data_IF_637623951940
#
_entry.id   IF_637623951940
#
_cell.length_a   1.000
_cell.length_b   1.000
_cell.length_c   1.000
_cell.angle_alpha   90.00
_cell.angle_beta   90.00
_cell.angle_gamma   90.00
#
_symmetry.space_group_name_H-M   'P 1'
#
loop_
_entity.id
_entity.type
_entity.pdbx_description
1 polymer ?
#
# COMPACT_ATOMS: atom_id res chain seq x y z
N UNK A 1 24.13 -16.42 -29.75
CA UNK A 1 23.94 -15.55 -30.08
C UNK A 1 22.34 -14.03 -30.01
N UNK A 2 22.52 -13.73 -28.59
CA UNK A 2 21.80 -12.94 -28.23
C UNK A 2 21.86 -11.72 -29.12
N UNK A 3 20.86 -11.65 -30.64
CA UNK A 3 20.60 -10.38 -31.23
C UNK A 3 20.75 -9.05 -30.01
N UNK A 4 21.23 -8.05 -30.47
CA UNK A 4 21.01 -6.90 -29.73
C UNK A 4 19.88 -6.03 -30.22
N UNK A 5 19.37 -6.37 -28.91
CA UNK A 5 17.68 -5.76 -28.96
C UNK A 5 17.22 -4.13 -29.75
N UNK A 6 16.90 -4.08 -30.62
CA UNK A 6 17.20 -2.69 -30.85
C UNK A 6 16.57 -1.53 -29.59
N UNK A 7 16.69 -0.16 -29.53
CA UNK A 7 16.51 1.05 -28.98
C UNK A 7 14.63 0.84 -29.44
N UNK A 8 14.03 0.29 -28.52
CA UNK A 8 12.28 0.68 -28.54
C UNK A 8 11.79 2.10 -28.27
N UNK A 9 11.89 2.98 -27.39
CA UNK A 9 11.61 4.11 -26.91
C UNK A 9 13.15 4.63 -26.03
N UNK A 10 12.77 6.21 -25.94
CA UNK A 10 13.45 6.42 -25.43
C UNK A 10 12.71 7.70 -24.78
N UNK A 11 13.06 8.52 -23.31
CA UNK A 11 12.41 9.14 -22.25
C UNK A 11 13.30 9.83 -21.61
N UNK A 12 12.88 11.03 -20.92
CA UNK A 12 13.57 11.84 -20.11
C UNK A 12 13.73 10.81 -18.78
N UNK A 13 12.72 10.78 -18.45
CA UNK A 13 12.22 9.57 -16.96
C UNK A 13 11.65 8.23 -17.38
N UNK A 14 11.83 7.15 -17.17
CA UNK A 14 11.16 6.31 -17.08
C UNK A 14 10.75 5.60 -15.64
N UNK A 15 9.49 5.04 -15.79
CA UNK A 15 8.91 4.55 -14.33
C UNK A 15 8.90 3.10 -14.11
N UNK A 16 9.25 2.35 -13.70
CA UNK A 16 9.11 0.66 -13.84
C UNK A 16 7.83 0.85 -12.96
N UNK A 17 6.58 0.14 -13.31
CA UNK A 17 5.22 -0.40 -12.93
C UNK A 17 3.97 0.37 -13.07
N UNK A 18 2.87 0.53 -13.34
CA UNK A 18 1.64 0.97 -14.04
C UNK A 18 0.53 0.83 -12.56
N UNK A 19 1.28 0.81 -11.49
CA UNK A 19 0.75 0.74 -9.77
C UNK A 19 0.06 2.46 -9.38
N UNK A 20 -0.31 2.41 -8.36
CA UNK A 20 -0.71 3.71 -7.61
C UNK A 20 0.39 4.61 -7.60
N UNK A 21 1.72 4.40 -7.29
CA UNK A 21 2.65 5.12 -7.11
C UNK A 21 3.35 4.91 -8.31
N UNK A 22 3.76 4.38 -9.52
CA UNK A 22 4.18 4.76 -10.34
C UNK A 22 3.40 5.63 -11.39
N UNK A 23 1.83 5.42 -11.66
CA UNK A 23 1.09 6.22 -12.08
C UNK A 23 1.15 7.79 -11.29
N UNK A 24 1.19 7.78 -10.10
CA UNK A 24 1.10 9.25 -9.62
C UNK A 24 2.58 9.77 -9.84
N UNK A 25 3.52 8.91 -9.46
CA UNK A 25 5.01 9.73 -10.28
C UNK A 25 5.00 10.01 -11.33
N UNK A 26 4.71 9.44 -12.58
CA UNK A 26 4.48 10.10 -13.71
C UNK A 26 3.77 11.04 -14.03
N UNK A 27 2.46 11.25 -13.47
CA UNK A 27 1.67 12.38 -13.15
C UNK A 27 2.45 13.43 -12.52
N UNK A 28 3.44 13.43 -11.85
CA UNK A 28 3.96 14.24 -10.96
C UNK A 28 5.23 15.06 -11.79
N UNK A 29 5.97 14.35 -12.32
CA UNK A 29 7.07 14.54 -12.89
C UNK A 29 6.76 14.69 -14.35
N UNK A 30 5.27 14.06 -15.06
CA UNK A 30 5.45 15.27 -16.32
C UNK A 30 4.21 16.06 -15.99
N UNK A 31 3.78 16.53 -15.29
CA UNK A 31 3.37 18.04 -14.84
C UNK A 31 4.56 19.39 -14.66
N UNK A 32 5.55 18.34 -13.91
CA UNK A 32 7.18 19.15 -13.78
C UNK A 32 7.72 19.48 -15.09
N UNK A 33 7.00 19.02 -16.41
CA UNK A 33 7.43 18.91 -17.75
C UNK A 33 8.23 18.58 -18.26
N UNK A 34 8.73 17.22 -17.35
CA UNK A 34 9.46 16.18 -17.98
C UNK A 34 8.89 15.18 -19.04
N UNK A 35 9.27 14.49 -20.31
CA UNK A 35 8.84 13.61 -21.00
C UNK A 35 9.18 12.20 -20.36
N UNK A 36 8.23 11.69 -20.01
CA UNK A 36 7.68 10.42 -18.72
C UNK A 36 7.41 8.98 -19.81
N UNK A 37 8.09 8.07 -19.60
CA UNK A 37 7.61 6.94 -20.07
C UNK A 37 7.17 5.63 -18.85
N UNK A 38 6.08 5.04 -19.30
CA UNK A 38 5.77 4.37 -17.53
C UNK A 38 5.42 2.73 -18.24
N UNK A 39 6.69 2.05 -17.77
CA UNK A 39 6.71 0.15 -18.61
C UNK A 39 5.81 -0.56 -17.60
N UNK A 40 4.71 -1.32 -17.68
CA UNK A 40 4.09 -1.70 -17.14
C UNK A 40 4.14 -3.25 -17.34
N UNK A 41 4.12 -4.22 -16.69
CA UNK A 41 4.23 -5.82 -17.37
C UNK A 41 2.48 -6.32 -17.39
N UNK A 42 1.88 -5.91 -17.18
CA UNK A 42 0.24 -6.43 -17.19
C UNK A 42 -0.26 -4.81 -17.76
N UNK A 43 -1.25 -4.38 -16.53
CA UNK A 43 -2.32 -3.23 -17.75
C UNK A 43 -2.27 -2.36 -15.87
N UNK A 44 -2.61 -1.34 -16.27
CA UNK A 44 -2.57 -0.34 -15.34
C UNK A 44 -3.31 -0.91 -14.19
N UNK A 45 -2.95 -0.76 -12.59
CA UNK A 45 -3.33 -1.16 -11.92
C UNK A 45 -3.43 -2.63 -11.35
N UNK A 46 -3.01 -3.17 -12.46
CA UNK A 46 -2.78 -5.38 -11.78
C UNK A 46 -2.73 -5.48 -10.98
N UNK A 47 -1.59 -5.07 -10.48
CA UNK A 47 -1.04 -5.60 -8.66
C UNK A 47 -1.97 -4.38 -7.69
N UNK A 48 -0.84 -4.59 -6.42
CA UNK A 48 -1.71 -4.89 -5.25
C UNK A 48 -2.62 -3.19 -5.45
N UNK A 49 -2.70 -2.15 -6.04
CA UNK A 49 -3.11 -0.74 -6.27
C UNK A 49 -4.82 -0.80 -7.12
N UNK A 50 -4.91 -2.43 -7.62
CA UNK A 50 -6.34 -2.71 -8.10
C UNK A 50 -6.79 -3.72 -7.34
N UNK A 51 -6.04 -4.28 -6.36
CA UNK A 51 -6.38 -5.77 -5.38
C UNK A 51 -6.55 -5.40 -4.02
N UNK A 52 -6.66 -4.43 -3.60
CA UNK A 52 -6.40 -4.01 -2.01
C UNK A 52 -7.59 -3.77 -1.68
N UNK A 53 -8.15 -3.90 -0.37
CA UNK A 53 -9.07 -3.65 0.19
C UNK A 53 -9.97 -2.72 0.37
N UNK A 54 -9.49 -1.08 0.17
CA UNK A 54 -9.63 0.23 -0.43
C UNK A 54 -9.46 1.03 1.06
N UNK A 55 -9.73 0.22 1.81
CA UNK A 55 -9.31 1.08 3.32
C UNK A 55 -8.30 1.76 3.58
N UNK A 56 -8.52 2.96 4.12
CA UNK A 56 -7.54 4.30 3.95
C UNK A 56 -7.48 3.87 5.89
N UNK A 57 -6.60 3.36 6.48
CA UNK A 57 -6.08 3.77 8.32
C UNK A 57 -4.95 4.08 8.01
N UNK A 58 -4.05 5.03 8.87
CA UNK A 58 -3.25 5.89 8.74
C UNK A 58 -2.70 4.90 10.05
N UNK A 59 -2.57 4.94 10.91
CA UNK A 59 -1.62 3.70 11.52
C UNK A 59 -2.37 2.15 11.72
N UNK A 60 -2.34 1.55 10.80
CA UNK A 60 -2.57 0.29 10.25
C UNK A 60 -1.60 -1.23 11.71
N UNK A 61 -1.06 -0.45 12.61
CA UNK A 61 0.01 -1.54 13.62
C UNK A 61 -0.51 -1.73 15.06
N UNK A 62 -0.56 -2.57 15.63
CA UNK A 62 -0.43 -2.82 16.79
C UNK A 62 0.82 -2.53 17.97
N UNK A 63 1.93 -2.55 16.70
CA UNK A 63 3.01 -2.73 18.15
C UNK A 63 3.55 -1.31 17.86
N UNK A 64 2.79 -0.18 17.52
CA UNK A 64 3.20 1.06 17.06
C UNK A 64 3.91 1.83 18.60
N UNK A 65 5.17 2.34 18.83
CA UNK A 65 5.55 3.28 19.77
C UNK A 65 5.24 4.40 19.66
N UNK A 66 5.50 5.08 20.72
CA UNK A 66 5.44 6.84 20.28
C UNK A 66 6.67 7.30 19.20
N UNK A 67 7.76 6.53 19.25
CA UNK A 67 8.31 6.78 18.38
C UNK A 67 8.54 6.73 16.84
N UNK A 68 7.35 5.22 16.54
CA UNK A 68 7.23 4.82 15.23
C UNK A 68 6.12 5.56 14.93
N UNK A 69 5.44 6.29 15.49
CA UNK A 69 4.17 6.94 15.34
C UNK A 69 4.98 8.25 14.64
N UNK A 70 5.40 9.32 15.46
CA UNK A 70 6.18 10.35 15.14
C UNK A 70 6.87 10.51 14.13
N UNK A 71 7.72 9.18 13.33
CA UNK A 71 8.46 9.09 12.67
C UNK A 71 7.13 8.88 11.08
N UNK A 72 5.96 8.31 11.66
CA UNK A 72 5.26 8.06 10.40
C UNK A 72 3.91 8.83 10.20
N UNK A 73 3.65 9.55 11.16
CA UNK A 73 2.65 10.64 11.29
C UNK A 73 2.85 11.78 10.26
N UNK A 74 4.13 12.78 10.19
CA UNK A 74 4.06 13.65 8.64
C UNK A 74 3.74 13.15 7.76
N UNK A 75 3.86 11.96 7.30
CA UNK A 75 3.50 11.11 5.71
C UNK A 75 2.59 10.81 5.50
N UNK A 76 1.81 10.09 6.26
CA UNK A 76 0.57 9.86 6.32
C UNK A 76 -0.62 11.20 6.43
N UNK A 77 -0.24 12.65 7.33
CA UNK A 77 -1.30 13.43 7.13
C UNK A 77 -0.97 14.28 6.07
N UNK A 78 -0.04 14.35 5.37
CA UNK A 78 0.40 14.76 3.88
C UNK A 78 -0.47 14.23 2.60
N UNK A 79 -0.40 13.04 3.35
CA UNK A 79 -1.00 12.42 2.02
C UNK A 79 -2.69 12.28 1.98
N UNK A 80 -3.21 12.28 3.18
CA UNK A 80 -4.61 12.47 3.75
C UNK A 80 -5.07 13.70 3.16
N UNK A 81 -4.24 15.28 3.65
CA UNK A 81 -3.74 15.91 2.65
C UNK A 81 -4.41 16.40 1.54
N UNK A 82 -3.66 15.48 0.82
CA UNK A 82 -3.30 15.61 -0.52
C UNK A 82 -4.50 14.42 -1.50
N UNK A 83 -4.90 13.53 -0.98
CA UNK A 83 -5.80 12.84 -1.39
C UNK A 83 -7.20 13.85 -1.23
N UNK A 84 -7.28 14.20 -0.12
CA UNK A 84 -8.79 15.35 -0.36
C UNK A 84 -8.21 16.50 -1.43
N UNK A 85 -7.18 16.69 -2.10
CA UNK A 85 -7.17 17.91 -3.28
C UNK A 85 -6.75 16.89 -4.34
N UNK A 86 -6.99 16.00 -4.45
CA UNK A 86 -6.45 15.40 -5.62
C UNK A 86 -7.68 14.65 -6.42
N UNK A 87 -8.71 14.75 -5.94
CA UNK A 87 -10.68 14.43 -6.66
C UNK A 87 -10.61 15.96 -7.73
N UNK A 88 -10.66 17.09 -7.08
CA UNK A 88 -10.57 17.88 -7.89
C UNK A 88 -9.98 18.55 -8.70
N UNK A 89 -8.25 17.96 -8.66
CA UNK A 89 -7.21 18.76 -9.31
C UNK A 89 -7.22 17.72 -10.40
N UNK A 90 -7.51 16.40 -10.26
CA UNK A 90 -7.77 14.99 -11.31
C UNK A 90 -9.26 15.65 -11.67
N UNK A 91 -9.63 16.24 -11.52
CA UNK A 91 -11.32 16.05 -12.50
C UNK A 91 -12.22 14.38 -12.35
N UNK A 92 -11.91 13.87 -11.18
CA UNK A 92 -12.20 12.80 -11.13
C UNK A 92 -13.05 12.95 -9.69
N UNK A 93 -13.89 12.23 -9.45
CA UNK A 93 -14.67 11.46 -8.36
C UNK A 93 -13.69 9.98 -8.02
N UNK A 94 -12.05 10.26 -7.58
CA UNK A 94 -11.52 8.99 -6.85
C UNK A 94 -12.48 8.37 -5.58
N UNK A 95 -13.32 8.52 -5.42
CA UNK A 95 -14.07 7.80 -3.84
C UNK A 95 -13.46 7.90 -2.74
N UNK A 96 -12.90 9.03 -2.56
CA UNK A 96 -12.76 9.26 -1.28
C UNK A 96 -13.98 9.42 -0.13
N UNK A 97 -13.78 8.63 1.02
CA UNK A 97 -15.19 8.61 1.95
C UNK A 97 -13.90 8.52 3.21
N UNK A 98 -14.15 9.85 3.65
CA UNK A 98 -13.83 9.86 5.30
C UNK A 98 -15.02 9.48 6.58
N UNK A 99 -15.46 8.38 6.97
CA UNK A 99 -16.04 8.44 7.47
C UNK A 99 -15.97 7.31 9.06
N UNK A 100 -14.33 7.51 9.09
CA UNK A 100 -13.81 6.91 10.82
C UNK A 100 -13.72 5.48 10.09
N UNK A 101 -12.51 4.92 11.03
CA UNK A 101 -12.73 3.11 11.28
C UNK A 101 -12.64 2.92 12.41
N UNK A 102 -12.72 1.97 12.91
CA UNK A 102 -12.51 1.27 13.92
C UNK A 102 -11.56 0.16 13.97
N UNK A 103 -10.49 -0.10 14.80
CA UNK A 103 -9.72 -1.39 15.39
C UNK A 103 -10.57 -1.82 17.08
N UNK A 104 -11.53 -3.35 16.26
CA UNK A 104 -12.38 -3.52 17.16
C UNK A 104 -11.53 -4.80 18.40
N UNK A 105 -11.65 -4.49 19.62
CA UNK A 105 -11.30 -5.86 20.51
C UNK A 105 -12.33 -6.59 20.88
N UNK A 106 -11.82 -8.09 21.50
CA UNK A 106 -12.94 -8.89 21.13
C UNK A 106 -12.51 -9.58 22.75
N UNK A 107 -11.68 -9.08 23.28
CA UNK A 107 -11.10 -9.44 24.43
C UNK A 107 -10.81 -8.41 25.60
N UNK A 108 -11.01 -8.41 26.56
CA UNK A 108 -10.42 -7.70 28.06
C UNK A 108 -8.96 -7.36 27.40
N UNK A 109 -7.95 -8.84 27.11
CA UNK A 109 -6.72 -8.12 26.81
C UNK A 109 -6.54 -7.44 25.74
N UNK A 110 -7.67 -7.25 24.62
CA UNK A 110 -7.11 -6.91 23.09
C UNK A 110 -7.69 -5.52 23.51
N UNK A 111 -8.77 -5.04 24.67
CA UNK A 111 -9.10 -3.69 24.64
C UNK A 111 -7.92 -3.01 25.57
N UNK A 112 -7.40 -3.83 26.36
CA UNK A 112 -6.58 -2.97 26.88
C UNK A 112 -5.09 -2.97 26.14
N UNK A 113 -5.03 -3.26 25.40
CA UNK A 113 -3.60 -3.34 24.07
C UNK A 113 -4.42 -2.41 23.42
N UNK A 114 -5.85 -1.71 22.87
CA UNK A 114 -5.68 -0.70 22.10
C UNK A 114 -5.90 0.33 23.02
N UNK A 115 -6.08 0.06 24.62
CA UNK A 115 -5.81 1.71 25.26
C UNK A 115 -4.30 1.76 24.93
N UNK A 116 -3.59 1.13 25.22
CA UNK A 116 -1.98 1.36 25.05
C UNK A 116 -1.46 1.96 23.50
N UNK A 117 -2.12 1.31 23.02
CA UNK A 117 -1.99 1.59 21.42
C UNK A 117 -2.27 2.93 21.27
N UNK A 118 -3.77 3.85 21.67
CA UNK A 118 -4.32 5.20 21.51
C UNK A 118 -3.21 5.73 22.69
N UNK A 119 -2.62 5.65 23.75
CA UNK A 119 -1.75 6.25 24.56
C UNK A 119 -0.79 6.74 23.71
N UNK A 120 -0.15 5.66 22.88
CA UNK A 120 1.40 5.78 22.55
C UNK A 120 1.12 6.53 21.20
N UNK A 121 -0.15 6.56 20.48
CA UNK A 121 -0.45 7.35 19.07
C UNK A 121 -0.52 8.66 19.32
N UNK A 122 -1.49 9.33 20.89
CA UNK A 122 -0.97 10.64 21.16
C UNK A 122 -0.24 10.73 21.85
N UNK A 123 1.20 10.10 22.22
CA UNK A 123 2.30 10.66 22.55
C UNK A 123 3.36 10.77 21.53
N UNK A 124 2.82 10.01 20.52
CA UNK A 124 3.25 9.85 19.07
C UNK A 124 3.36 11.21 18.03
N UNK A 125 2.08 12.22 18.91
CA UNK A 125 1.44 13.34 18.35
C UNK A 125 0.31 12.84 17.48
N UNK A 126 -0.58 11.45 17.07
CA UNK A 126 -1.88 11.59 16.23
C UNK A 126 -2.87 11.91 17.44
N UNK A 127 -3.16 12.85 17.41
CA UNK A 127 -4.37 13.15 18.46
C UNK A 127 -5.64 13.16 17.64
N UNK A 128 -5.82 12.22 16.11
CA UNK A 128 -7.25 11.94 16.11
C UNK A 128 -7.35 10.58 16.01
N UNK A 129 -7.18 10.02 16.91
CA UNK A 129 -7.27 8.64 17.93
C UNK A 129 -8.01 8.33 19.05
N UNK A 130 -9.28 7.60 19.30
CA UNK A 130 -9.59 7.44 20.60
C UNK A 130 -9.93 5.93 20.75
N UNK A 131 -10.08 5.71 22.37
CA UNK A 131 -10.77 4.54 22.80
C UNK A 131 -11.87 4.64 23.33
N UNK A 132 -12.77 4.17 22.61
CA UNK A 132 -14.36 4.02 22.50
C UNK A 132 -14.42 2.57 23.48
N UNK A 133 -15.52 2.81 24.46
CA UNK A 133 -16.35 1.79 25.08
C UNK A 133 -17.09 1.35 23.99
N UNK A 134 -17.75 0.03 24.22
CA UNK A 134 -19.18 -0.99 23.48
C UNK A 134 -20.53 0.39 22.62
N UNK A 135 -21.19 1.11 23.97
CA UNK A 135 -22.09 1.84 23.86
C UNK A 135 -21.55 2.82 22.90
N UNK A 136 -20.25 3.48 22.78
CA UNK A 136 -20.37 4.07 21.83
C UNK A 136 -19.92 3.95 20.41
N UNK A 137 -19.00 2.87 20.50
CA UNK A 137 -19.13 1.84 19.18
C UNK A 137 -20.31 1.48 18.68
N UNK A 138 -21.54 1.12 19.39
CA UNK A 138 -22.77 0.94 18.93
C UNK A 138 -23.28 2.21 18.30
N UNK A 139 -23.38 3.77 18.85
CA UNK A 139 -23.55 4.28 18.07
C UNK A 139 -23.08 4.56 16.70
N UNK A 140 -21.67 4.04 16.62
CA UNK A 140 -21.02 4.06 15.07
C UNK A 140 -21.22 3.20 14.11
N UNK A 141 -21.19 2.36 14.78
CA UNK A 141 -21.86 0.69 14.39
C UNK A 141 -23.06 0.18 14.58
N UNK A 142 -24.17 0.33 14.58
CA UNK A 142 -25.19 -0.60 15.06
C UNK A 142 -25.50 -2.02 14.92
N UNK A 143 -24.68 -2.09 13.99
CA UNK A 143 -24.67 -4.01 13.06
C UNK A 143 -23.69 -4.48 13.86
N UNK A 144 -22.77 -4.19 14.46
CA UNK A 144 -21.79 -4.87 15.47
C UNK A 144 -21.94 -5.99 16.55
N UNK A 145 -21.38 -6.66 16.41
CA UNK A 145 -21.71 -7.95 17.19
C UNK A 145 -21.34 -8.13 18.47
N UNK A 146 -21.99 -8.93 19.77
CA UNK A 146 -21.79 -8.76 20.93
C UNK A 146 -20.50 -9.33 21.32
N UNK A 147 -19.52 -9.87 20.52
CA UNK A 147 -18.13 -10.02 20.77
C UNK A 147 -17.47 -8.96 20.81
N UNK A 148 -17.71 -7.60 19.78
CA UNK A 148 -16.78 -6.80 20.30
C UNK A 148 -17.23 -5.80 21.46
N UNK A 149 -16.14 -5.69 22.10
CA UNK A 149 -16.26 -5.28 23.80
C UNK A 149 -15.83 -3.48 23.60
N UNK A 150 -14.58 -2.86 23.03
CA UNK A 150 -14.39 -1.65 23.12
C UNK A 150 -13.84 -1.58 21.31
N UNK A 151 -13.40 -0.25 20.33
CA UNK A 151 -12.54 0.16 20.20
C UNK A 151 -11.90 0.84 19.69
N UNK A 152 -10.58 0.96 19.13
CA UNK A 152 -9.50 1.86 18.98
C UNK A 152 -10.40 3.08 17.80
N UNK A 153 -11.17 3.88 17.61
CA UNK A 153 -11.51 4.62 16.95
C UNK A 153 -10.54 5.81 16.27
N UNK A 154 -10.33 6.42 14.96
CA UNK A 154 -9.47 7.06 14.08
C UNK A 154 -10.73 8.15 13.32
N UNK A 155 -10.99 9.29 13.07
CA UNK A 155 -11.75 9.79 12.57
C UNK A 155 -11.96 10.22 11.45
N UNK A 156 -10.36 10.56 10.67
CA UNK A 156 -9.77 10.74 9.66
C UNK A 156 -9.72 9.43 8.46
N UNK A 157 -9.66 8.74 9.43
CA UNK A 157 -9.69 6.98 8.44
C UNK A 157 -11.18 7.02 7.14
N UNK A 158 -10.83 5.60 6.66
CA UNK A 158 -12.06 5.62 5.67
C UNK A 158 -11.62 4.68 4.76
N UNK A 159 -11.99 5.30 3.22
CA UNK A 159 -11.97 4.24 2.21
C UNK A 159 -11.71 5.19 0.71
N UNK A 160 -11.30 4.79 0.03
CA UNK A 160 -11.36 4.82 -1.56
C UNK A 160 -10.72 4.28 -2.51
N UNK A 161 -11.40 4.65 -3.69
CA UNK A 161 -11.50 3.85 -4.75
C UNK A 161 -9.91 3.98 -5.43
N UNK A 162 -8.83 2.98 -5.16
CA UNK A 162 -7.86 2.58 -5.42
C UNK A 162 -7.48 2.67 -6.96
N UNK A 163 -8.54 1.65 -7.88
CA UNK A 163 -8.33 1.99 -9.28
C UNK A 163 -8.95 3.38 -9.69
N UNK A 164 -9.82 3.79 -9.11
CA UNK A 164 -10.28 5.57 -10.20
C UNK A 164 -8.90 6.22 -9.81
N UNK A 165 -8.55 6.16 -8.13
CA UNK A 165 -7.55 7.07 -8.44
C UNK A 165 -6.10 6.59 -9.10
N UNK A 166 -5.94 5.23 -9.53
CA UNK A 166 -4.14 5.18 -10.48
C UNK A 166 -5.06 5.36 -11.80
N UNK A 167 -5.95 4.91 -12.58
CA UNK A 167 -6.49 5.26 -13.79
C UNK A 167 -6.38 7.10 -13.77
N UNK A 168 -6.82 7.88 -12.91
CA UNK A 168 -6.95 9.03 -13.21
C UNK A 168 -5.61 9.81 -12.65
N UNK A 169 -4.66 9.29 -12.14
CA UNK A 169 -3.22 9.39 -12.22
C UNK A 169 -2.75 9.06 -13.84
N UNK A 170 -2.73 7.92 -14.34
CA UNK A 170 -2.40 7.87 -15.92
C UNK A 170 -3.32 8.22 -16.84
N UNK A 171 -4.35 8.41 -16.99
CA UNK A 171 -5.03 9.53 -17.92
C UNK A 171 -4.21 11.04 -18.07
N UNK A 172 -4.72 11.60 -16.90
CA UNK A 172 -4.37 13.05 -16.51
C UNK A 172 -2.59 13.27 -16.79
N UNK A 173 -1.83 12.16 -16.74
CA UNK A 173 -0.22 12.13 -16.97
C UNK A 173 -0.53 11.97 -18.45
N UNK A 174 -1.04 11.21 -19.23
CA UNK A 174 -1.17 11.22 -20.45
C UNK A 174 -1.83 12.18 -21.41
N UNK A 175 -2.98 12.25 -20.70
CA UNK A 175 -3.99 13.22 -21.97
C UNK A 175 -3.38 15.06 -21.71
N UNK A 176 -3.05 15.50 -20.40
CA UNK A 176 -2.91 16.77 -20.31
C UNK A 176 -1.07 16.84 -20.24
N UNK A 177 -0.33 16.09 -20.06
CA UNK A 177 0.96 16.29 -19.78
C UNK A 177 1.94 15.30 -21.02
N UNK A 178 1.07 14.49 -21.76
CA UNK A 178 1.64 13.74 -22.75
C UNK A 178 2.94 12.13 -22.13
N UNK A 179 2.48 11.73 -21.12
CA UNK A 179 3.35 10.81 -20.74
C UNK A 179 3.38 9.70 -21.57
N UNK A 180 3.83 8.90 -21.95
CA UNK A 180 3.99 7.65 -22.33
C UNK A 180 3.51 6.05 -21.33
N UNK A 181 2.48 5.74 -21.82
CA UNK A 181 2.66 4.24 -20.62
C UNK A 181 2.11 2.70 -21.87
N UNK A 182 3.55 2.06 -21.75
CA UNK A 182 3.51 0.54 -22.34
C UNK A 182 3.26 -0.14 -21.16
N UNK A 183 1.80 -0.69 -21.51
CA UNK A 183 1.88 -1.67 -21.25
C UNK A 183 1.70 -3.60 -21.66
N UNK A 184 1.86 -4.54 -20.98
CA UNK A 184 2.52 -5.67 -21.40
C UNK A 184 3.90 -5.65 -22.01
N UNK A 185 4.63 -5.00 -21.36
CA UNK A 185 5.92 -5.00 -21.38
C UNK A 185 6.92 -5.17 -20.50
N UNK A 186 7.50 -6.21 -20.11
CA UNK A 186 8.14 -6.49 -18.28
C UNK A 186 9.71 -6.18 -18.68
N UNK A 187 9.93 -5.49 -17.83
CA UNK A 187 11.34 -4.94 -17.29
C UNK A 187 11.95 -6.46 -16.82
N UNK A 188 13.39 -6.65 -17.43
CA UNK A 188 14.32 -7.76 -16.98
C UNK A 188 14.93 -7.57 -16.56
N UNK A 189 15.77 -6.22 -16.88
CA UNK A 189 17.01 -5.57 -16.31
C UNK A 189 17.26 -4.31 -16.08
N UNK A 190 17.58 -3.72 -15.42
CA UNK A 190 18.13 -2.12 -15.10
C UNK A 190 19.52 -2.21 -16.25
N UNK A 191 19.39 -1.28 -16.57
CA UNK A 191 21.10 -0.67 -17.65
C UNK A 191 21.70 0.22 -16.76
N UNK A 192 23.00 0.07 -16.45
CA UNK A 192 24.18 0.76 -15.64
C UNK A 192 25.41 1.01 -17.07
N UNK A 193 25.85 1.92 -17.05
CA UNK A 193 27.02 2.09 -17.20
C UNK A 193 28.00 3.11 -16.85
N UNK A 194 29.16 2.69 -16.23
CA UNK A 194 30.21 3.39 -14.93
C UNK A 194 29.36 4.16 -14.30
N UNK A 195 28.51 3.38 -13.46
CA UNK A 195 27.83 3.75 -12.65
C UNK A 195 26.61 4.42 -12.78
N UNK A 196 25.96 4.65 -13.32
CA UNK A 196 24.92 5.50 -13.93
C UNK A 196 23.88 4.77 -14.22
N UNK A 197 22.59 4.97 -14.57
CA UNK A 197 21.77 4.07 -14.66
C UNK A 197 20.89 4.90 -16.37
N UNK A 198 20.92 4.18 -17.43
CA UNK A 198 21.05 4.63 -18.45
C UNK A 198 19.60 4.15 -19.08
N UNK A 199 19.34 3.15 -19.13
CA UNK A 199 17.47 2.65 -18.89
C UNK A 199 17.37 0.88 -18.94
N UNK A 200 16.49 0.22 -19.46
CA UNK A 200 15.65 -0.93 -19.35
C UNK A 200 16.18 -1.92 -20.79
N UNK A 201 16.39 -2.70 -19.82
CA UNK A 201 16.11 -4.03 -21.08
C UNK A 201 14.64 -4.79 -20.74
N UNK A 202 13.99 -4.55 -21.43
CA UNK A 202 12.66 -5.60 -21.35
C UNK A 202 12.27 -6.57 -22.51
N UNK A 203 11.24 -7.11 -22.15
CA UNK A 203 11.04 -8.39 -23.24
C UNK A 203 10.45 -8.11 -24.45
N UNK A 204 10.38 -7.40 -24.88
CA UNK A 204 10.19 -6.13 -26.45
C UNK A 204 11.49 -5.35 -26.63
N UNK A 205 12.33 -5.35 -26.20
CA UNK A 205 13.60 -4.09 -26.76
C UNK A 205 14.03 -3.32 -25.11
N UNK A 206 15.02 -2.57 -25.36
CA UNK A 206 15.88 -1.63 -24.74
C UNK A 206 14.98 -0.31 -24.40
N UNK A 207 14.87 0.31 -23.60
CA UNK A 207 14.43 1.32 -22.91
C UNK A 207 15.63 2.75 -23.17
N UNK A 208 16.01 3.74 -23.46
CA UNK A 208 16.81 4.63 -23.00
C UNK A 208 16.34 5.58 -21.80
N UNK A 209 16.95 6.18 -20.69
CA UNK A 209 16.46 7.40 -20.01
C UNK A 209 17.39 7.99 -20.05
N UNK A 210 17.04 9.05 -20.71
CA UNK A 210 18.33 10.58 -20.44
C UNK A 210 18.73 10.90 -19.27
N UNK A 211 17.71 10.94 -18.09
CA UNK A 211 17.74 11.41 -17.30
C UNK A 211 17.70 11.00 -15.85
N UNK A 212 16.80 9.91 -15.70
CA UNK A 212 16.32 9.43 -14.10
C UNK A 212 15.65 7.76 -14.69
N UNK A 213 15.52 7.14 -13.98
CA UNK A 213 14.78 5.42 -14.18
C UNK A 213 14.39 5.44 -12.61
N UNK A 214 13.02 5.74 -12.54
CA UNK A 214 12.28 5.19 -11.35
C UNK A 214 11.73 4.01 -10.91
N UNK A 215 11.98 3.02 -10.02
CA UNK A 215 11.10 1.85 -9.60
C UNK A 215 10.14 1.86 -8.73
N UNK A 216 9.23 1.64 -9.59
CA UNK A 216 8.01 1.87 -8.68
C UNK A 216 7.16 0.27 -8.61
N UNK A 217 8.15 -0.91 -8.43
CA UNK A 217 7.39 -1.97 -8.92
C UNK A 217 6.95 -2.91 -7.87
N UNK A 218 7.39 -1.97 -6.53
CA UNK A 218 6.66 -2.66 -5.10
C UNK A 218 7.22 -4.11 -4.51
N UNK A 219 6.18 -5.02 -4.64
CA UNK A 219 6.77 -6.60 -4.28
C UNK A 219 7.67 -7.14 -5.44
N UNK A 220 7.76 -6.92 -6.57
CA UNK A 220 8.40 -7.06 -7.43
C UNK A 220 10.15 -6.59 -7.68
N UNK A 221 10.27 -5.50 -6.85
CA UNK A 221 11.66 -4.89 -6.85
C UNK A 221 12.47 -6.24 -6.04
N UNK A 222 12.26 -7.00 -5.76
CA UNK A 222 13.10 -7.70 -5.36
C UNK A 222 13.41 -8.61 -6.24
N UNK A 223 13.19 -9.10 -8.02
CA UNK A 223 13.71 -9.37 -9.15
C UNK A 223 14.68 -8.86 -9.36
N UNK A 224 14.39 -7.11 -9.72
CA UNK A 224 15.16 -6.41 -10.15
C UNK A 224 16.54 -6.10 -9.31
N UNK A 225 16.09 -6.01 -7.98
CA UNK A 225 17.06 -5.15 -6.54
C UNK A 225 16.85 -6.15 -5.04
N UNK A 226 17.79 -7.19 -5.93
CA UNK A 226 17.64 -8.22 -4.68
C UNK A 226 18.56 -7.90 -3.04
N UNK A 227 19.14 -6.79 -2.89
CA UNK A 227 19.70 -6.30 -2.35
C UNK A 227 19.17 -5.70 -1.25
N UNK A 228 17.72 -5.08 -1.84
CA UNK A 228 16.60 -4.13 -1.33
C UNK A 228 15.68 -5.07 -0.41
N UNK A 229 15.84 -5.27 1.14
CA UNK A 229 14.93 -6.20 1.56
C UNK A 229 13.61 -5.30 1.69
N UNK A 230 12.90 -6.74 0.89
CA UNK A 230 11.30 -6.20 0.76
C UNK A 230 10.72 -7.72 1.12
N UNK A 231 9.39 -8.10 1.40
CA UNK A 231 8.71 -8.92 1.79
C UNK A 231 7.47 -9.36 1.17
N UNK A 232 7.28 -9.67 -0.41
CA UNK A 232 5.90 -10.22 -0.90
C UNK A 232 5.00 -11.07 0.12
N UNK A 233 4.18 -10.30 -0.18
CA UNK A 233 2.85 -10.92 1.52
C UNK A 233 1.60 -11.20 0.31
N UNK A 234 1.09 -12.41 -0.02
CA UNK A 234 0.10 -12.48 -0.31
C UNK A 234 -1.13 -11.75 0.49
N UNK A 235 -2.42 -11.61 0.07
CA UNK A 235 -3.65 -10.80 0.67
C UNK A 235 -4.39 -11.15 0.19
N UNK A 236 -5.73 -11.86 0.64
CA UNK A 236 -7.14 -12.37 -0.11
C UNK A 236 -8.17 -11.59 -0.30
N UNK A 237 -9.05 -10.84 -0.42
CA UNK A 237 -9.78 -10.06 -0.52
C UNK A 237 -11.44 -10.72 -1.09
N UNK A 238 -12.65 -10.17 -0.36
CA UNK A 238 -13.94 -10.82 -0.91
C UNK A 238 -14.99 -9.50 -1.38
N UNK A 239 -15.87 -9.28 -1.92
CA UNK A 239 -16.78 -8.10 -2.27
C UNK A 239 -17.89 -9.00 -1.68
N UNK A 240 -18.76 -8.32 -1.07
CA UNK A 240 -20.69 -8.79 -0.67
C UNK A 240 -21.20 -8.40 -1.89
N UNK A 241 -22.45 -9.15 -1.93
CA UNK A 241 -23.82 -8.22 -2.83
C UNK A 241 -23.83 -7.25 -2.03
N UNK A 242 -24.98 -6.09 -3.38
CA UNK A 242 -24.76 -4.69 -2.75
C UNK A 242 -25.99 -4.75 -1.57
N UNK A 243 -25.32 -4.58 -0.31
CA UNK A 243 -26.17 -4.53 0.66
C UNK A 243 -27.14 -2.71 1.25
N UNK A 244 -27.92 -2.43 1.34
CA UNK A 244 -28.41 -1.28 1.82
C UNK A 244 -27.56 -0.42 2.42
N UNK A 245 -27.48 1.11 2.21
CA UNK A 245 -25.97 2.10 2.89
C UNK A 245 -26.57 1.29 4.20
N UNK A 246 -25.01 1.06 4.76
CA UNK A 246 -25.25 0.70 6.04
C UNK A 246 -24.37 1.62 7.01
N UNK A 247 -24.36 2.02 8.29
CA UNK A 247 -23.19 2.51 8.95
C UNK A 247 -22.69 2.07 9.57
N UNK A 248 -21.89 1.44 8.71
CA UNK A 248 -20.47 0.54 9.07
C UNK A 248 -18.98 1.43 8.74
N UNK A 249 -18.47 2.26 9.71
CA UNK A 249 -16.88 2.13 9.37
C UNK A 249 -16.14 1.30 8.75
N UNK A 250 -14.84 1.74 7.87
CA UNK A 250 -13.67 1.10 8.07
C UNK A 250 -13.41 -0.04 9.55
N UNK A 251 -12.81 -1.01 9.24
CA UNK A 251 -12.84 -1.65 10.35
C UNK A 251 -11.52 -2.82 10.34
N UNK A 252 -11.32 -3.03 11.43
CA UNK A 252 -9.99 -3.41 11.81
C UNK A 252 -10.41 -4.68 13.14
N UNK A 253 -9.84 -6.25 12.86
CA UNK A 253 -10.32 -6.69 14.15
C UNK A 253 -9.49 -8.44 14.26
N UNK A 254 -8.30 -8.50 15.11
CA UNK A 254 -7.37 -9.35 15.64
C UNK A 254 -7.98 -10.57 16.35
N UNK A 255 -9.24 -10.73 16.47
CA UNK A 255 -9.97 -11.59 17.43
C UNK A 255 -9.50 -13.06 17.30
N UNK A 256 -9.84 -13.40 15.89
CA UNK A 256 -10.01 -14.53 14.87
C UNK A 256 -8.27 -14.68 15.33
N UNK A 257 -8.76 -16.18 14.77
CA UNK A 257 -7.54 -16.54 14.07
C UNK A 257 -6.79 -15.93 12.59
N UNK A 258 -7.20 -15.11 12.76
CA UNK A 258 -6.41 -14.24 11.59
C UNK A 258 -6.97 -13.13 11.62
N UNK A 259 -6.26 -12.21 11.29
CA UNK A 259 -7.00 -10.62 10.94
C UNK A 259 -7.47 -10.18 9.97
N UNK A 260 -8.82 -9.80 10.05
CA UNK A 260 -9.59 -9.26 9.77
C UNK A 260 -9.89 -7.96 9.48
N UNK A 261 -10.40 -7.56 8.14
CA UNK A 261 -10.56 -5.98 7.70
C UNK A 261 -11.55 -5.99 6.96
N UNK A 262 -12.00 -4.47 6.57
CA UNK A 262 -13.05 -4.14 5.35
C UNK A 262 -13.57 -2.54 5.69
N UNK A 263 -14.53 -2.76 4.50
CA UNK A 263 -14.59 -1.07 4.55
C UNK A 263 -16.45 -1.43 3.90
N UNK A 264 -16.92 -0.29 3.38
CA UNK A 264 -18.29 -0.56 2.63
C UNK A 264 -18.09 0.46 1.41
N UNK A 265 -18.26 0.45 0.38
CA UNK A 265 -18.20 1.05 -0.92
C UNK A 265 -19.41 1.97 -0.68
N UNK A 266 -19.07 2.85 -1.74
CA UNK A 266 -19.85 3.95 -1.95
C UNK A 266 -21.68 3.38 -2.78
N UNK A 267 -20.93 2.06 -3.42
CA UNK A 267 -22.24 1.21 -3.84
C UNK A 267 -23.11 0.63 -3.04
N UNK A 268 -22.63 0.45 -1.66
CA UNK A 268 -22.98 -0.39 -0.76
C UNK A 268 -22.38 -1.53 -0.67
N UNK A 269 -21.93 -2.50 -1.50
CA UNK A 269 -20.77 -3.85 -1.26
C UNK A 269 -20.04 -3.45 0.10
N UNK A 270 -19.92 -4.75 0.57
CA UNK A 270 -19.12 -4.55 1.24
C UNK A 270 -17.77 -5.44 0.89
N UNK A 271 -16.38 -4.83 1.54
CA UNK A 271 -15.13 -5.61 0.86
C UNK A 271 -14.34 -5.77 2.73
N UNK A 272 -14.32 -7.59 2.23
CA UNK A 272 -13.66 -8.04 3.42
C UNK A 272 -12.75 -8.61 3.05
N UNK A 273 -11.27 -8.48 3.95
CA UNK A 273 -9.86 -8.91 3.59
C UNK A 273 -9.34 -9.91 4.73
N UNK A 274 -8.50 -10.73 4.59
CA UNK A 274 -8.02 -11.24 5.89
C UNK A 274 -6.41 -11.56 5.34
N UNK A 275 -5.63 -11.87 6.64
CA UNK A 275 -4.48 -12.32 6.73
C UNK A 275 -4.01 -13.30 7.88
N UNK A 276 -3.97 -14.58 7.13
CA UNK A 276 -3.65 -15.98 8.47
C UNK A 276 -2.67 -15.05 9.48
N UNK A 277 -3.02 -15.35 10.47
CA UNK A 277 -1.48 -15.53 11.31
C UNK A 277 -0.57 -16.34 11.52
N UNK A 278 -0.93 -17.92 11.51
CA UNK A 278 -0.42 -18.94 11.20
C UNK A 278 -0.57 -19.99 10.88
N UNK A 279 -0.05 -19.33 9.16
CA UNK A 279 -0.03 -20.59 8.28
C UNK A 279 1.47 -21.17 8.05
N UNK A 280 1.55 -23.07 8.03
CA UNK A 280 2.97 -23.14 8.18
C UNK A 280 3.66 -23.13 6.54
N UNK A 281 2.66 -22.44 5.62
CA UNK A 281 3.48 -21.88 4.20
C UNK A 281 2.81 -20.47 4.20
N UNK A 282 3.69 -19.38 5.40
CA UNK A 282 3.00 -18.25 4.97
C UNK A 282 3.12 -17.09 4.40
N UNK A 283 2.22 -16.22 4.01
CA UNK A 283 1.94 -15.60 3.08
C UNK A 283 2.96 -15.31 2.14
N UNK A 284 4.03 -15.19 2.83
CA UNK A 284 5.82 -14.21 2.17
C UNK A 284 6.43 -15.19 1.23
N UNK A 285 7.15 -14.33 0.85
CA UNK A 285 7.85 -15.09 -0.84
C UNK A 285 7.29 -15.47 -1.87
N UNK A 286 6.11 -15.44 -1.94
CA UNK A 286 5.10 -16.15 -2.65
C UNK A 286 4.80 -15.05 -3.80
N UNK A 287 4.73 -15.16 -5.01
CA UNK A 287 3.71 -14.36 -6.39
C UNK A 287 2.69 -15.06 -5.94
N UNK A 288 2.07 -16.19 -5.86
CA UNK A 288 0.48 -16.62 -6.21
C UNK A 288 -0.17 -15.55 -6.18
N UNK A 289 -1.07 -15.56 -6.62
CA UNK A 289 -2.52 -14.65 -7.35
C UNK A 289 -3.55 -15.83 -7.16
N UNK A 290 -3.06 -17.14 -6.58
CA UNK A 290 -4.43 -17.97 -6.69
C UNK A 290 -5.42 -18.04 -5.20
N UNK A 291 -6.52 -18.17 -5.40
CA UNK A 291 -7.36 -18.11 -4.40
C UNK A 291 -8.08 -19.72 -3.71
N UNK A 292 -7.73 -19.54 -2.65
CA UNK A 292 -8.10 -21.02 -1.80
C UNK A 292 -9.81 -20.84 -1.16
N UNK A 293 -10.22 -21.91 -1.01
CA UNK A 293 -11.58 -22.43 -0.28
C UNK A 293 -11.48 -21.40 0.90
N UNK A 294 -10.23 -22.12 2.35
CA UNK A 294 -10.03 -21.50 3.36
C UNK A 294 -10.01 -19.63 3.17
N UNK A 295 -10.06 -19.24 2.13
CA UNK A 295 -9.65 -17.69 2.37
C UNK A 295 -11.35 -17.31 2.31
N UNK A 296 -12.34 -18.18 1.42
CA UNK A 296 -13.88 -17.47 1.60
C UNK A 296 -14.16 -18.11 2.66
N UNK A 297 -13.74 -19.25 3.14
CA UNK A 297 -13.92 -19.08 5.00
C UNK A 297 -13.94 -18.68 6.09
N UNK A 298 -12.82 -18.15 5.80
CA UNK A 298 -12.13 -16.91 6.70
C UNK A 298 -13.23 -15.60 6.67
N UNK A 299 -13.15 -14.96 5.19
CA UNK A 299 -13.83 -14.39 5.02
C UNK A 299 -15.29 -14.18 5.49
N UNK A 300 -15.91 -15.30 5.16
CA UNK A 300 -17.46 -15.82 5.93
C UNK A 300 -17.30 -15.73 7.31
N UNK A 301 -16.42 -16.02 8.28
CA UNK A 301 -16.19 -16.17 9.37
C UNK A 301 -15.85 -15.02 9.97
N UNK A 302 -15.30 -13.79 9.62
CA UNK A 302 -14.99 -12.82 10.26
C UNK A 302 -16.24 -12.33 9.80
N UNK A 303 -17.19 -11.72 8.84
CA UNK A 303 -18.60 -11.46 8.63
C UNK A 303 -19.73 -11.71 9.34
N UNK A 304 -19.43 -13.11 9.84
CA UNK A 304 -20.28 -13.34 10.58
C UNK A 304 -20.07 -13.33 12.23
N UNK A 305 -18.99 -13.55 12.35
CA UNK A 305 -18.41 -12.41 14.00
C UNK A 305 -18.74 -11.47 14.69
N UNK A 306 -18.15 -10.53 13.37
CA UNK A 306 -18.16 -8.96 13.28
C UNK A 306 -19.62 -8.45 13.42
N UNK A 307 -20.64 -9.22 12.46
CA UNK A 307 -21.70 -8.65 11.83
C UNK A 307 -22.71 -9.70 11.80
N UNK A 308 -23.37 -10.17 12.32
CA UNK A 308 -23.75 -11.08 12.90
C UNK A 308 -25.08 -11.29 11.53
N UNK A 309 -25.65 -10.00 12.10
CA UNK A 309 -26.84 -9.29 11.19
C UNK A 309 -26.97 -9.22 9.46
N UNK A 310 -25.12 -10.11 8.98
CA UNK A 310 -24.93 -10.18 7.74
C UNK A 310 -24.63 -11.01 7.54
N UNK A 311 -25.24 -12.72 8.02
CA UNK A 311 -24.54 -13.81 8.12
C UNK A 311 -25.10 -14.30 6.78
N UNK A 312 -26.33 -13.80 6.44
CA UNK A 312 -26.53 -14.21 5.22
C UNK A 312 -26.58 -13.57 4.11
N UNK A 313 -25.44 -12.55 3.77
CA UNK A 313 -24.90 -11.69 2.62
C UNK A 313 -24.17 -12.69 1.90
N UNK A 314 -24.78 -12.49 0.36
CA UNK A 314 -23.47 -13.13 -0.33
C UNK A 314 -22.26 -12.75 -0.85
N UNK A 315 -21.23 -13.28 -0.83
CA UNK A 315 -19.94 -13.21 -1.05
C UNK A 315 -19.80 -13.25 -2.87
N UNK A 316 -19.87 -12.35 -3.70
CA UNK A 316 -20.22 -12.49 -5.37
C UNK A 316 -18.88 -12.79 -5.85
N UNK A 317 -17.83 -11.86 -5.34
CA UNK A 317 -16.27 -12.52 -5.52
C UNK A 317 -15.43 -12.28 -4.78
N UNK A 318 -14.12 -13.43 -4.77
CA UNK A 318 -12.89 -13.32 -4.10
C UNK A 318 -11.89 -12.93 -5.23
N UNK A 319 -10.34 -12.43 -4.44
CA UNK A 319 -9.84 -11.97 -5.42
C UNK A 319 -8.36 -12.04 -4.59
N UNK A 320 -7.10 -12.48 -5.12
CA UNK A 320 -5.84 -12.20 -4.14
C UNK A 320 -5.00 -10.60 -5.07
N UNK A 321 -4.28 -10.74 -4.10
CA UNK A 321 -2.89 -9.31 -4.66
C UNK A 321 -1.74 -9.78 -3.66
N UNK A 322 -0.49 -9.55 -4.63
CA UNK A 322 0.76 -9.44 -3.52
C UNK A 322 1.05 -7.94 -3.53
N UNK A 323 1.15 -7.86 -2.10
CA UNK A 323 1.54 -6.51 -1.84
C UNK A 323 2.77 -6.99 -1.21
N UNK A 324 3.56 -5.77 -0.28
CA UNK A 324 4.70 -6.27 0.12
C UNK A 324 5.07 -4.95 1.41
N UNK A 325 6.47 -5.46 2.34
CA UNK A 325 6.29 -5.26 3.95
C UNK A 325 7.78 -4.69 3.38
N UNK A 326 8.60 -4.00 4.47
CA UNK A 326 9.40 -3.70 4.42
C UNK A 326 10.04 -3.96 5.95
N UNK A 327 11.31 -3.88 6.53
CA UNK A 327 11.48 -3.90 7.63
C UNK A 327 11.19 -3.08 8.70
N UNK A 328 10.88 -2.08 8.59
CA UNK A 328 10.21 -0.81 9.22
C UNK A 328 8.59 -0.53 8.76
N UNK A 329 8.44 -1.40 8.17
CA UNK A 329 7.04 -1.10 7.45
C UNK A 329 6.55 0.47 6.28
N UNK A 330 7.94 1.25 6.72
CA UNK A 330 8.04 2.55 5.80
C UNK A 330 8.51 2.05 4.29
N UNK A 331 7.78 3.03 2.86
CA UNK A 331 8.35 2.57 2.21
C UNK A 331 9.72 3.10 1.58
N UNK A 332 10.22 2.92 0.67
CA UNK A 332 11.38 3.23 -0.18
C UNK A 332 11.48 4.74 -1.07
N UNK A 333 11.95 5.66 -0.68
CA UNK A 333 11.85 6.54 -0.95
C UNK A 333 13.01 7.32 -1.02
N UNK A 334 14.14 7.07 -2.55
CA UNK A 334 15.22 7.72 -2.31
C UNK A 334 15.99 7.58 -3.54
N UNK A 335 17.21 7.79 -3.64
CA UNK A 335 17.86 7.41 -4.80
C UNK A 335 18.83 6.18 -4.18
N UNK A 336 19.09 5.13 -5.27
CA UNK A 336 20.06 3.88 -5.30
C UNK A 336 21.33 4.03 -4.67
N UNK A 337 21.44 3.67 -4.01
CA UNK A 337 22.65 3.96 -3.18
C UNK A 337 24.03 3.25 -4.29
N UNK A 338 25.02 4.66 -4.50
CA UNK A 338 26.52 4.18 -5.30
C UNK A 338 25.51 4.00 -7.09
N UNK A 339 24.62 4.32 -6.97
CA UNK A 339 24.47 4.45 -8.54
C UNK A 339 23.79 5.85 -8.92
N UNK A 340 23.86 6.44 -9.55
CA UNK A 340 23.33 7.92 -10.22
C UNK A 340 22.36 7.44 -11.37
N UNK A 341 20.93 8.36 -11.01
CA UNK A 341 20.15 8.49 -11.78
C UNK A 341 19.26 7.23 -11.83
N UNK A 342 19.15 6.37 -10.59
CA UNK A 342 17.97 5.64 -10.49
C UNK A 342 17.71 6.01 -9.09
N UNK A 343 16.14 5.57 -8.54
CA UNK A 343 15.66 6.37 -7.68
C UNK A 343 14.60 5.03 -7.47
N UNK A 344 14.19 4.73 -6.23
CA UNK A 344 13.83 3.64 -5.37
C UNK A 344 12.12 4.76 -5.30
N UNK A 345 11.09 3.97 -5.18
CA UNK A 345 9.73 4.39 -4.74
C UNK A 345 9.24 3.11 -4.47
N UNK A 346 9.11 2.21 -3.37
CA UNK A 346 8.19 1.41 -3.58
C UNK A 346 8.11 0.54 -2.02
N UNK A 347 8.08 -0.28 -2.27
CA UNK A 347 8.23 -1.21 -0.43
C UNK A 347 6.62 -0.11 0.28
N UNK A 348 5.51 -0.62 -0.07
CA UNK A 348 4.14 0.42 0.18
C UNK A 348 3.29 -1.13 1.29
N UNK A 349 4.02 -0.97 2.21
CA UNK A 349 2.74 -2.07 2.87
C UNK A 349 0.99 -1.96 2.93
N UNK A 350 1.48 -0.55 3.33
CA UNK A 350 0.05 0.34 2.98
C UNK A 350 0.02 1.70 2.40
N UNK A 351 -0.32 1.09 1.26
CA UNK A 351 0.20 1.95 -0.40
C UNK A 351 -1.30 3.05 -0.26
N UNK A 352 -2.26 2.98 0.30
CA UNK A 352 -3.33 3.92 0.78
C UNK A 352 -3.05 5.02 1.28
N UNK A 353 -2.38 5.08 2.02
CA UNK A 353 -1.99 6.11 3.11
C UNK A 353 -0.23 6.65 2.85
N UNK A 354 0.49 6.27 1.81
CA UNK A 354 1.49 7.17 1.43
C UNK A 354 1.69 6.95 -0.19
N UNK A 355 1.21 6.00 -0.80
CA UNK A 355 1.52 6.18 -2.19
C UNK A 355 1.71 7.23 -3.13
N UNK A 356 0.32 8.52 -2.79
CA UNK A 356 0.13 9.93 -3.49
C UNK A 356 1.55 10.97 -2.96
N UNK A 357 1.94 10.67 -1.75
CA UNK A 357 2.72 11.58 -1.09
C UNK A 357 4.08 11.43 -1.02
N UNK A 358 4.51 9.44 -1.86
CA UNK A 358 5.23 9.26 -1.97
C UNK A 358 5.84 9.17 -3.31
N UNK A 359 4.83 9.46 -4.27
CA UNK A 359 4.66 9.53 -5.87
C UNK A 359 5.03 11.21 -6.19
N UNK A 360 4.51 12.09 -4.78
CA UNK A 360 5.09 13.92 -4.93
C UNK A 360 6.33 13.85 -4.64
N UNK A 361 6.79 13.63 -3.58
CA UNK A 361 8.08 13.87 -2.95
C UNK A 361 9.18 12.62 -3.86
N UNK A 362 9.40 11.98 -4.58
CA UNK A 362 10.45 11.56 -5.60
C UNK A 362 9.83 12.27 -6.75
N UNK A 363 8.48 12.92 -7.25
CA UNK A 363 8.96 14.06 -8.40
C UNK A 363 9.44 15.41 -7.84
N UNK A 364 9.23 16.00 -6.59
CA UNK A 364 9.78 16.96 -5.61
C UNK A 364 11.55 16.93 -6.23
N UNK A 365 11.72 15.52 -5.01
CA UNK A 365 13.48 15.42 -5.38
C UNK A 365 14.27 15.27 -6.39
N UNK A 366 13.65 14.80 -7.83
CA UNK A 366 13.86 14.96 -9.21
C UNK A 366 13.27 16.52 -9.89
N UNK A 367 12.64 16.96 -9.45
CA UNK A 367 12.57 17.82 -10.37
C UNK A 367 13.52 19.36 -9.71
N UNK A 368 13.57 19.30 -7.99
CA UNK A 368 14.13 20.38 -7.78
C UNK A 368 15.73 20.18 -6.82
N UNK A 369 16.55 18.58 -7.99
CA UNK A 369 17.58 18.72 -7.15
C UNK A 369 17.98 18.33 -5.97
N UNK A 370 16.97 17.38 -5.36
CA UNK A 370 17.13 16.88 -4.15
C UNK A 370 16.06 17.17 -3.02
N UNK A 371 15.53 18.49 -3.07
CA UNK A 371 14.79 18.71 -2.61
C UNK A 371 13.22 18.52 -2.04
N UNK A 372 12.65 18.17 -0.86
CA UNK A 372 11.37 17.50 -0.78
C UNK A 372 10.95 18.39 0.07
N UNK A 373 9.56 18.80 0.26
CA UNK A 373 8.42 19.27 0.82
C UNK A 373 8.14 18.47 2.80
N UNK A 374 8.46 17.20 2.41
CA UNK A 374 8.90 16.55 3.57
C UNK A 374 10.41 15.62 3.67
N UNK A 375 11.18 15.69 4.46
CA UNK A 375 12.48 15.04 4.66
C UNK A 375 12.36 13.50 4.23
N UNK A 376 12.92 13.11 3.07
CA UNK A 376 13.45 11.63 2.89
C UNK A 376 14.17 11.11 3.42
N UNK A 377 15.70 11.24 4.42
CA UNK A 377 16.26 10.85 5.10
C UNK A 377 15.94 9.71 5.83
N UNK A 378 15.26 9.29 6.58
CA UNK A 378 14.19 8.28 6.99
C UNK A 378 13.61 6.90 6.36
N UNK A 379 13.33 7.56 4.68
CA UNK A 379 12.93 6.68 3.92
C UNK A 379 13.54 6.40 2.71
N UNK A 380 15.10 6.76 2.79
CA UNK A 380 16.04 6.36 1.82
C UNK A 380 16.43 4.91 1.74
N UNK A 381 16.17 4.16 0.80
CA UNK A 381 16.77 2.45 0.64
C UNK A 381 18.08 2.26 1.33
N UNK A 382 19.16 3.33 1.41
CA UNK A 382 20.63 3.40 1.95
C UNK A 382 20.33 2.70 3.77
N UNK A 383 19.18 2.70 4.27
CA UNK A 383 18.65 2.42 5.45
C UNK A 383 19.09 0.91 6.02
N UNK A 384 18.95 0.37 4.58
CA UNK A 384 18.58 -1.40 4.78
C UNK A 384 19.46 -2.25 3.43
N UNK A 385 19.88 -1.32 2.82
CA UNK A 385 20.77 -1.70 1.76
C UNK A 385 22.05 -2.68 1.92
N UNK A 386 21.50 -4.04 1.52
CA UNK A 386 22.97 -4.49 1.58
C UNK A 386 22.74 -5.64 2.96
N UNK A 387 21.65 -5.29 3.57
CA UNK A 387 21.23 -5.56 4.63
C UNK A 387 20.56 -7.59 4.36
N UNK A 388 21.55 -8.19 5.60
CA UNK A 388 20.98 -9.96 5.07
C UNK A 388 20.16 -9.83 6.51
N UNK A 389 18.89 -10.27 5.79
CA UNK A 389 17.81 -11.30 7.26
C UNK A 389 17.81 -12.45 7.67
N UNK A 390 18.00 -13.04 8.33
CA UNK A 390 18.15 -14.52 8.11
C UNK A 390 16.39 -14.89 8.65
N UNK A 391 15.31 -14.15 7.29
CA UNK A 391 13.95 -14.70 6.88
C UNK A 391 14.12 -16.34 7.36
N UNK A 392 13.25 -16.72 7.76
CA UNK A 392 12.49 -18.26 8.05
C UNK A 392 12.14 -18.65 6.53
N UNK A 393 12.28 -19.72 5.91
CA UNK A 393 11.69 -19.91 4.61
C UNK A 393 10.25 -19.82 4.39
N UNK A 394 9.81 -20.17 5.76
CA UNK A 394 8.55 -19.70 5.78
C UNK A 394 7.87 -19.00 7.15
N UNK A 395 7.32 -18.07 7.15
CA UNK A 395 7.11 -17.22 8.13
C UNK A 395 5.14 -16.77 8.43
N UNK A 396 4.67 -16.48 9.05
CA UNK A 396 3.67 -15.73 9.29
C UNK A 396 3.76 -14.24 9.81
N UNK A 397 2.64 -13.55 9.44
CA UNK A 397 2.81 -11.78 9.68
C UNK A 397 2.87 -11.72 11.40
N UNK A 398 2.86 -13.04 12.07
CA UNK A 398 3.02 -12.44 13.67
C UNK A 398 4.62 -12.83 14.00
N UNK A 399 5.19 -13.69 13.20
CA UNK A 399 6.84 -13.99 13.05
C UNK A 399 7.48 -12.72 12.43
N UNK A 400 6.90 -12.46 11.39
CA UNK A 400 7.36 -10.98 10.94
C UNK A 400 7.11 -9.80 11.88
N UNK A 401 6.66 -10.02 11.91
CA UNK A 401 5.91 -8.52 13.99
C UNK A 401 7.46 -9.19 14.85
N UNK A 402 7.43 -10.01 15.41
CA UNK A 402 7.97 -10.66 16.27
C UNK A 402 9.58 -10.48 15.81
N UNK A 403 10.48 -10.50 14.58
CA UNK A 403 11.53 -10.32 14.53
C UNK A 403 11.77 -8.31 14.19
N UNK A 404 10.41 -8.06 13.39
CA UNK A 404 10.89 -6.46 13.71
C UNK A 404 10.94 -6.20 14.97
N UNK A 405 10.26 -6.45 15.92
CA UNK A 405 10.50 -6.35 17.03
C UNK A 405 11.70 -6.30 17.41
N UNK A 406 11.94 -7.68 17.43
CA UNK A 406 13.16 -8.28 17.98
C UNK A 406 15.03 -7.29 17.64
N UNK A 407 14.27 -6.75 16.28
CA UNK A 407 15.20 -5.87 15.70
C UNK A 407 15.16 -4.32 16.01
N UNK A 408 14.76 -4.46 16.81
CA UNK A 408 14.42 -2.88 17.77
C UNK A 408 14.18 -1.75 15.95
N UNK A 409 13.33 -2.61 15.22
CA UNK A 409 12.96 -1.49 13.91
C UNK A 409 11.70 -0.50 13.96
#
# INVERSE_FOLDING_TARGET
MRTMSSVLDEADVIVIGGGLSGCGTAYFLAKGGFHVLVVEQRNIASGASGRNGSCITKMDSRTLTPARVSKRLPYVLADLHLLAELGPELETDIGLRQFGALDIASSPDEAEELKRLVENQKDGGDHDVEYIEREEMLSLCPLIGESALAAKYTESDGSLDPIKLTYAFACNAMNRYKAKILTHTRVEEVLFERGRCVGLATDKGKIMAKHWVVNCSNAWLIRLEPLIPIFPVKSVVSVTEKISPLPIPTWESNHLRFYAYGTVQKEGNLIVGTLPKNMPEGPMGHFDEGVDYEDIIRHAEALRSLFPSLSEVSIIRTWSGVFCMTPDRLPYIGPMPGVDNYFINTGYSNGMCYCPIGAQLTAEYILNGGMTSLPIESLKPERYYGWKFDVPKHYSYDILENLLNEWNL
#
